data_IF_685131441398
#
_entry.id   IF_685131441398
#
_cell.length_a   1.000
_cell.length_b   1.000
_cell.length_c   1.000
_cell.angle_alpha   90.00
_cell.angle_beta   90.00
_cell.angle_gamma   90.00
#
_symmetry.space_group_name_H-M   'P 1'
#
loop_
_entity.id
_entity.type
_entity.pdbx_description
1 polymer ?
#
# COMPACT_ATOMS: atom_id res chain seq x y z
N UNK A 1 6.21 5.11 5.92
CA UNK A 1 6.15 3.34 6.12
C UNK A 1 4.80 3.24 5.06
N UNK A 2 5.22 2.13 4.63
CA UNK A 2 4.26 1.37 3.95
C UNK A 2 3.28 0.21 4.32
N UNK A 3 2.25 0.28 4.73
CA UNK A 3 0.91 0.24 5.04
C UNK A 3 0.26 -0.64 4.58
N UNK A 4 -0.38 -1.79 4.07
CA UNK A 4 -1.45 -2.50 2.79
C UNK A 4 -2.44 -2.93 4.11
N UNK A 5 -3.57 -2.06 3.55
CA UNK A 5 -5.02 -2.46 3.97
C UNK A 5 -6.01 -3.36 3.10
N UNK A 6 -5.69 -4.42 3.49
CA UNK A 6 -6.42 -5.81 2.26
C UNK A 6 -7.59 -5.71 2.53
N UNK A 7 -8.07 -5.45 3.50
CA UNK A 7 -9.88 -5.20 3.62
C UNK A 7 -10.51 -3.99 2.57
N UNK A 8 -12.09 -4.79 2.34
CA UNK A 8 -12.89 -3.92 1.61
C UNK A 8 -13.22 -2.31 2.10
N UNK A 9 -12.61 -2.01 3.77
CA UNK A 9 -13.05 -1.15 3.86
C UNK A 9 -12.13 0.05 4.15
N UNK A 10 -12.19 1.58 4.54
CA UNK A 10 -11.35 2.29 5.29
C UNK A 10 -11.50 1.94 6.83
N UNK A 11 -10.07 1.89 7.51
CA UNK A 11 -10.04 1.96 8.52
C UNK A 11 -9.44 2.94 9.13
N UNK A 12 -9.73 3.53 10.66
CA UNK A 12 -9.01 4.36 11.29
C UNK A 12 -8.47 3.88 12.46
N UNK A 13 -7.29 4.04 12.25
CA UNK A 13 -6.15 3.34 13.52
C UNK A 13 -4.92 4.54 13.76
N UNK A 14 -5.54 4.86 15.29
CA UNK A 14 -4.94 5.76 16.03
C UNK A 14 -5.96 6.96 14.92
N UNK A 15 -5.20 8.10 14.60
CA UNK A 15 -5.39 9.36 13.74
C UNK A 15 -5.16 9.15 12.32
N UNK A 16 -4.80 8.12 11.85
CA UNK A 16 -4.88 7.33 10.46
C UNK A 16 -5.86 7.04 9.94
N UNK A 17 -6.09 7.91 8.65
CA UNK A 17 -7.04 6.99 7.59
C UNK A 17 -6.10 5.62 6.70
N UNK A 18 -6.84 4.92 6.81
CA UNK A 18 -6.25 3.71 5.77
C UNK A 18 -7.14 3.53 4.43
N UNK A 19 -6.72 3.13 3.76
CA UNK A 19 -7.58 3.16 2.87
C UNK A 19 -7.36 2.00 1.84
N UNK A 20 -8.60 1.14 1.56
CA UNK A 20 -7.86 -0.46 1.20
C UNK A 20 -7.13 -0.23 -0.36
N UNK A 21 -6.18 -1.51 0.09
CA UNK A 21 -4.51 -1.00 -0.81
C UNK A 21 -3.49 -0.59 -0.20
N UNK A 22 -2.64 0.07 -0.65
CA UNK A 22 -1.01 0.44 0.38
C UNK A 22 -1.25 1.56 0.30
N UNK A 23 -1.08 2.45 1.56
CA UNK A 23 -0.94 3.63 2.14
C UNK A 23 0.83 3.53 2.14
N UNK A 24 0.96 4.72 2.02
CA UNK A 24 2.40 5.67 2.09
C UNK A 24 2.68 6.48 3.23
N UNK A 25 2.15 6.15 4.67
CA UNK A 25 2.76 7.00 6.00
C UNK A 25 3.65 7.75 5.83
N UNK A 26 3.74 9.18 6.24
CA UNK A 26 4.67 9.97 6.77
C UNK A 26 5.18 9.45 8.35
N UNK A 27 6.23 9.97 8.96
CA UNK A 27 6.84 10.04 10.00
C UNK A 27 5.84 9.79 11.61
N UNK A 28 4.92 11.17 11.33
CA UNK A 28 3.59 11.25 12.30
C UNK A 28 3.01 10.69 12.13
N UNK A 29 2.43 10.08 11.15
CA UNK A 29 0.99 9.24 10.67
C UNK A 29 1.34 7.64 11.09
N UNK A 30 3.03 7.71 10.73
CA UNK A 30 3.66 6.25 10.96
C UNK A 30 3.41 6.02 12.81
N UNK A 31 3.81 7.27 13.25
CA UNK A 31 4.04 7.16 14.59
C UNK A 31 2.49 7.26 15.65
N UNK A 32 1.42 7.91 14.84
CA UNK A 32 -0.17 7.60 15.66
C UNK A 32 -0.62 5.96 14.99
N UNK A 33 -0.07 5.70 13.80
CA UNK A 33 -0.55 4.45 13.56
C UNK A 33 -0.01 3.18 14.50
N UNK A 34 1.34 3.29 14.71
CA UNK A 34 1.84 1.92 15.50
C UNK A 34 1.41 2.44 16.90
N UNK A 35 1.32 3.78 17.22
CA UNK A 35 -0.06 3.69 18.57
C UNK A 35 -1.41 3.36 18.96
N UNK A 36 -1.87 3.27 17.40
CA UNK A 36 -3.59 2.87 17.73
C UNK A 36 -3.45 1.41 17.29
N UNK A 37 -2.42 0.96 16.71
CA UNK A 37 -1.51 -0.82 17.26
C UNK A 37 -1.37 -1.05 18.08
N UNK A 38 -1.28 -0.75 19.24
CA UNK A 38 -1.27 -1.32 19.94
C UNK A 38 -2.69 -1.69 21.09
N UNK A 39 -3.88 -1.26 20.64
CA UNK A 39 -5.23 -1.23 20.91
C UNK A 39 -5.40 -3.25 20.35
N UNK A 40 -5.93 -4.07 21.35
CA UNK A 40 -6.18 -5.36 21.02
C UNK A 40 -6.94 -5.56 20.02
N UNK A 41 -7.78 -4.77 19.25
CA UNK A 41 -8.72 -4.70 18.64
C UNK A 41 -8.02 -4.74 17.17
N UNK A 42 -6.94 -3.61 17.42
CA UNK A 42 -6.35 -3.43 15.85
C UNK A 42 -5.08 -4.43 15.55
N UNK A 43 -4.87 -4.85 16.65
CA UNK A 43 -3.96 -6.05 16.69
C UNK A 43 -4.71 -7.32 15.91
N UNK A 44 -5.96 -7.56 16.71
CA UNK A 44 -6.48 -8.18 15.87
C UNK A 44 -6.94 -8.60 13.92
N UNK A 45 -6.36 -6.95 13.16
CA UNK A 45 -6.45 -6.91 11.72
C UNK A 45 -5.59 -7.52 11.53
N UNK A 46 -4.04 -7.32 12.25
CA UNK A 46 -2.94 -7.68 11.94
C UNK A 46 -3.08 -8.94 11.61
N UNK A 47 -3.21 -9.87 12.78
CA UNK A 47 -3.56 -11.22 12.98
C UNK A 47 -4.12 -12.10 11.71
N UNK A 48 -5.26 -11.30 11.15
CA UNK A 48 -6.19 -12.07 10.43
C UNK A 48 -5.52 -11.53 9.02
N UNK A 49 -4.76 -10.80 9.07
CA UNK A 49 -4.06 -10.70 7.64
C UNK A 49 -4.62 -9.28 6.81
N UNK A 50 -5.59 -8.39 7.42
CA UNK A 50 -6.42 -7.37 7.13
C UNK A 50 -5.98 -6.37 7.47
N UNK A 51 -5.00 -6.06 7.78
CA UNK A 51 -3.78 -5.09 8.08
C UNK A 51 -2.16 -5.79 7.49
N UNK A 52 -1.42 -5.35 6.76
CA UNK A 52 -0.27 -5.73 6.80
C UNK A 52 0.98 -5.32 6.42
N UNK A 53 1.43 -4.86 7.26
CA UNK A 53 2.90 -3.40 7.62
C UNK A 53 4.27 -4.19 6.95
N UNK A 54 4.00 -3.69 5.49
CA UNK A 54 5.19 -3.93 4.51
C UNK A 54 6.72 -3.63 4.69
N UNK A 55 6.65 -2.48 5.60
CA UNK A 55 8.23 -2.21 5.84
C UNK A 55 8.42 -2.63 7.25
N UNK A 56 9.09 -3.60 7.38
CA UNK A 56 9.65 -3.69 9.20
C UNK A 56 10.48 -2.77 9.60
N UNK A 57 9.46 -1.87 10.42
CA UNK A 57 10.52 -0.99 11.41
C UNK A 57 10.68 -1.94 12.42
N UNK A 58 11.68 -2.88 12.25
CA UNK A 58 11.63 -3.89 13.48
C UNK A 58 11.85 -3.16 15.27
N UNK A 59 11.28 -3.45 15.67
CA UNK A 59 11.37 -2.60 17.17
C UNK A 59 12.56 -2.41 17.70
N UNK A 60 13.72 -1.41 17.68
CA UNK A 60 15.05 -1.07 18.53
C UNK A 60 15.85 -1.51 17.25
N UNK A 61 15.78 -1.61 16.27
CA UNK A 61 17.20 -1.25 15.33
C UNK A 61 16.61 -0.03 14.07
N UNK A 62 16.99 1.22 14.23
CA UNK A 62 16.94 1.91 13.21
C UNK A 62 17.20 1.04 11.49
N UNK A 63 16.55 0.22 10.96
CA UNK A 63 16.73 -0.28 9.94
C UNK A 63 15.92 1.16 8.86
N UNK A 64 16.51 1.09 7.85
CA UNK A 64 16.62 2.34 6.39
C UNK A 64 14.34 1.85 6.27
N UNK A 65 13.41 2.72 6.02
CA UNK A 65 12.46 2.66 5.81
C UNK A 65 12.41 1.71 4.53
N UNK A 66 12.20 0.58 4.55
CA UNK A 66 11.90 -0.43 3.05
C UNK A 66 10.45 0.16 1.96
N UNK A 67 11.57 1.22 1.29
CA UNK A 67 10.72 1.92 0.30
C UNK A 67 9.91 0.82 -0.73
N UNK A 68 9.11 1.16 -1.19
CA UNK A 68 8.28 0.36 -2.42
C UNK A 68 9.25 -1.19 -3.13
N UNK A 69 10.19 -0.14 -3.41
CA UNK A 69 11.22 -0.48 -4.40
C UNK A 69 12.08 -2.02 -3.95
N UNK A 70 12.32 -2.35 -2.56
CA UNK A 70 12.84 -3.44 -1.45
C UNK A 70 12.13 -4.58 -1.55
N UNK A 71 10.48 -4.12 -2.05
CA UNK A 71 9.60 -5.24 -1.80
C UNK A 71 10.16 -6.35 -2.62
N UNK A 72 9.99 -7.49 -2.61
CA UNK A 72 10.11 -8.78 -3.64
C UNK A 72 9.02 -8.44 -4.82
N UNK A 73 9.40 -9.20 -6.03
CA UNK A 73 8.94 -9.13 -6.94
C UNK A 73 6.85 -9.35 -6.69
N UNK A 74 6.94 -10.59 -6.07
CA UNK A 74 5.43 -11.14 -5.86
C UNK A 74 5.26 -10.15 -4.97
N UNK A 75 5.54 -9.64 -3.83
CA UNK A 75 4.82 -8.97 -2.67
C UNK A 75 4.20 -7.46 -3.44
N UNK A 76 5.56 -6.82 -4.44
CA UNK A 76 5.26 -5.77 -4.87
C UNK A 76 3.80 -5.81 -6.07
N UNK A 77 3.94 -6.95 -7.12
CA UNK A 77 2.83 -6.92 -8.09
C UNK A 77 1.23 -7.22 -6.57
N UNK A 78 1.37 -8.06 -5.86
CA UNK A 78 0.42 -8.14 -4.71
C UNK A 78 -0.15 -6.56 -4.23
N UNK A 79 0.66 -5.84 -4.01
CA UNK A 79 0.55 -4.40 -3.47
C UNK A 79 -0.07 -3.63 -4.65
N UNK A 80 0.39 -3.86 -5.50
CA UNK A 80 0.14 -2.57 -7.03
C UNK A 80 -1.57 -3.00 -6.98
N UNK A 81 -1.50 -4.65 -7.20
CA UNK A 81 -3.36 -5.01 -7.48
C UNK A 81 -4.02 -4.43 -6.68
N UNK A 82 -3.84 -4.09 -5.37
CA UNK A 82 -5.10 -3.56 -4.51
C UNK A 82 -5.15 -2.30 -3.94
N UNK A 83 -4.27 -1.64 -4.87
CA UNK A 83 -3.51 0.05 -4.83
C UNK A 83 -4.59 0.53 -5.91
N UNK A 84 -5.61 1.51 -5.75
CA UNK A 84 -5.93 2.38 -6.36
C UNK A 84 -5.40 3.90 -6.14
N UNK A 85 -4.78 4.23 -5.77
CA UNK A 85 -4.09 5.61 -5.35
C UNK A 85 -3.20 6.12 -6.75
N UNK A 86 -3.30 6.48 -7.85
CA UNK A 86 -3.03 6.95 -8.62
C UNK A 86 -1.56 7.91 -8.56
N UNK A 87 -1.57 8.75 -7.85
CA UNK A 87 -0.25 9.28 -7.30
C UNK A 87 0.73 8.44 -6.55
N UNK A 88 0.26 7.48 -5.96
CA UNK A 88 1.19 6.73 -5.15
C UNK A 88 1.93 5.69 -6.14
N UNK A 89 0.67 5.32 -7.05
CA UNK A 89 1.50 4.26 -8.39
C UNK A 89 2.22 5.11 -9.31
N UNK A 90 2.15 5.78 -9.54
CA UNK A 90 3.14 7.12 -10.59
C UNK A 90 4.64 7.13 -9.71
N UNK A 91 4.28 7.58 -8.15
CA UNK A 91 5.43 7.72 -7.65
C UNK A 91 6.32 6.45 -7.73
N UNK A 92 5.75 5.14 -7.47
CA UNK A 92 6.05 3.76 -7.63
C UNK A 92 6.75 3.37 -8.86
N UNK A 93 6.37 3.89 -9.91
CA UNK A 93 6.76 3.04 -11.44
C UNK A 93 8.22 4.38 -11.34
N UNK A 94 8.01 5.63 -11.06
CA UNK A 94 9.88 6.38 -11.24
C UNK A 94 10.60 5.91 -10.49
N UNK A 95 10.31 5.68 -9.13
CA UNK A 95 11.28 4.90 -8.31
C UNK A 95 11.52 4.04 -8.84
N UNK A 96 10.97 2.70 -9.01
CA UNK A 96 10.96 1.61 -9.70
C UNK A 96 12.13 1.64 -11.30
N UNK A 97 11.55 2.56 -11.75
CA UNK A 97 12.28 2.49 -13.34
C UNK A 97 13.63 3.24 -12.82
N UNK A 98 13.92 4.18 -12.08
CA UNK A 98 15.09 4.90 -11.55
C UNK A 98 16.20 3.96 -10.56
N UNK A 99 15.85 2.79 -9.76
CA UNK A 99 16.53 1.91 -8.94
C UNK A 99 16.73 0.85 -9.54
N UNK A 100 15.80 -0.41 -9.73
CA UNK A 100 15.97 -1.59 -9.78
C UNK A 100 15.64 -2.49 -11.52
N UNK A 101 14.27 -1.14 -11.71
CA UNK A 101 13.63 -1.42 -13.04
C UNK A 101 13.03 -2.85 -13.63
N UNK A 102 12.53 -3.72 -12.74
CA UNK A 102 12.45 -4.75 -12.61
C UNK A 102 11.19 -4.79 -13.56
N UNK A 103 11.18 -5.18 -14.94
CA UNK A 103 10.13 -5.13 -15.97
C UNK A 103 8.83 -5.61 -15.63
N UNK A 104 9.06 -6.90 -14.49
CA UNK A 104 7.24 -7.47 -14.33
C UNK A 104 6.68 -5.98 -13.38
N UNK A 105 7.50 -5.49 -12.13
CA UNK A 105 7.15 -5.20 -11.64
C UNK A 105 6.36 -3.38 -12.56
N UNK A 106 7.34 -2.90 -12.95
CA UNK A 106 7.10 -1.90 -13.94
C UNK A 106 5.51 -2.00 -14.75
N UNK A 107 5.49 -3.21 -15.16
CA UNK A 107 4.32 -3.34 -16.11
C UNK A 107 3.54 -4.01 -15.62
N UNK A 108 3.53 -4.20 -14.12
CA UNK A 108 2.04 -4.59 -13.27
C UNK A 108 1.72 -2.74 -12.89
N UNK A 109 2.87 -2.02 -12.27
CA UNK A 109 2.46 -0.29 -12.38
C UNK A 109 1.38 0.21 -13.37
N UNK A 110 2.14 -0.12 -14.26
CA UNK A 110 1.73 0.75 -16.18
C UNK A 110 0.27 -0.15 -16.21
N UNK A 111 -0.37 -1.35 -15.80
CA UNK A 111 -1.12 -2.10 -16.26
C UNK A 111 -2.70 -1.14 -15.12
N UNK A 112 -2.12 -1.25 -13.80
CA UNK A 112 -2.86 -0.91 -12.77
C UNK A 112 -3.53 0.48 -13.09
N UNK A 113 -2.56 1.63 -13.30
CA UNK A 113 -2.65 2.89 -13.68
C UNK A 113 -3.88 2.79 -14.79
N UNK A 114 -3.11 2.18 -16.17
CA UNK A 114 -4.63 2.09 -17.31
C UNK A 114 -5.83 1.48 -16.83
N UNK A 115 -5.86 0.69 -16.17
CA UNK A 115 -7.09 0.16 -15.50
C UNK A 115 -7.44 0.86 -14.48
N UNK A 116 -7.08 1.91 -13.92
CA UNK A 116 -7.74 3.03 -13.39
C UNK A 116 -8.28 4.45 -13.98
N UNK A 117 -7.69 4.25 -15.09
CA UNK A 117 -7.63 5.74 -15.73
C UNK A 117 -8.82 5.88 -17.09
N UNK A 118 -8.50 4.23 -17.59
CA UNK A 118 -9.32 3.56 -18.54
C UNK A 118 -9.55 2.56 -18.22
N UNK A 119 -10.87 2.26 -17.61
CA UNK A 119 -11.51 1.61 -16.78
C UNK A 119 -12.35 0.56 -18.12
N UNK A 120 -12.46 -0.72 -18.10
CA UNK A 120 -13.47 -1.53 -19.02
C UNK A 120 -15.23 -1.05 -18.79
N UNK A 121 -15.67 -1.15 -19.97
CA UNK A 121 -17.04 -0.47 -20.53
C UNK A 121 -18.14 -1.09 -19.09
N UNK A 122 -18.00 -2.11 -18.85
CA UNK A 122 -18.46 -3.14 -18.00
C UNK A 122 -18.58 -2.94 -16.80
N UNK A 123 -17.13 -2.36 -16.12
CA UNK A 123 -17.40 -1.39 -15.27
C UNK A 123 -17.56 -0.42 -14.21
N UNK A 124 -17.85 0.46 -15.65
CA UNK A 124 -18.31 1.60 -15.63
C UNK A 124 -20.00 2.17 -15.24
N UNK A 125 -20.34 2.07 -14.16
CA UNK A 125 -21.86 2.36 -13.47
C UNK A 125 -22.07 3.75 -13.84
N UNK A 126 -23.04 3.55 -14.87
CA UNK A 126 -23.92 5.15 -15.59
C UNK A 126 -24.95 5.18 -14.77
N UNK A 127 -24.88 6.19 -14.23
CA UNK A 127 -26.10 6.71 -12.78
C UNK A 127 -27.15 7.15 -13.83
N UNK A 128 -28.20 6.49 -13.71
CA UNK A 128 -29.74 6.96 -14.40
C UNK A 128 -30.41 7.66 -13.96
#
# INVERSE_FOLDING_TARGET
>A
MLVHNKGSYIRHIGNVRLIPGVNDLDNSDAEAFIKGMELPLNKSLERLGEIEILDHITKGKSKKAVGFTELSANKAVESIADTFDLELLEKWLEEEQANKNRTTVVKAIENQIDDIKNPDEDSVVNPE
#
